data_IF_526782155313
#
_entry.id   IF_526782155313
#
_cell.length_a   1.000
_cell.length_b   1.000
_cell.length_c   1.000
_cell.angle_alpha   90.00
_cell.angle_beta   90.00
_cell.angle_gamma   90.00
#
_symmetry.space_group_name_H-M   'P 1'
#
loop_
_entity.id
_entity.type
_entity.pdbx_description
1 polymer ?
#
# COMPACT_ATOMS: atom_id res chain seq x y z
N UNK A 1 17.81 -5.60 27.96
CA UNK A 1 16.85 -4.54 27.85
C UNK A 1 16.24 -4.09 27.16
N UNK A 2 16.83 -4.62 25.82
CA UNK A 2 16.45 -3.67 24.45
C UNK A 2 15.11 -3.83 24.01
N UNK A 3 14.83 -5.16 23.32
CA UNK A 3 13.52 -5.76 22.72
C UNK A 3 12.16 -5.47 23.20
N UNK A 4 11.86 -5.02 24.63
CA UNK A 4 11.06 -4.92 25.28
C UNK A 4 10.26 -3.60 25.33
N UNK A 5 11.16 -2.83 24.84
CA UNK A 5 11.01 -1.62 24.53
C UNK A 5 10.32 -1.40 23.40
N UNK A 6 11.09 -2.02 22.49
CA UNK A 6 10.96 -1.95 20.89
C UNK A 6 9.21 -1.88 20.60
N UNK A 7 8.82 -3.39 21.16
CA UNK A 7 7.21 -3.89 21.28
C UNK A 7 6.60 -3.04 21.91
N UNK A 8 6.92 -2.00 22.99
CA UNK A 8 6.29 -0.94 23.22
C UNK A 8 5.30 0.05 22.66
N UNK A 9 6.95 0.64 22.23
CA UNK A 9 6.79 1.50 21.02
C UNK A 9 5.79 1.04 19.98
N UNK A 10 6.03 -0.27 19.28
CA UNK A 10 5.25 -0.91 17.79
C UNK A 10 3.54 -1.07 18.70
N UNK A 11 3.51 -1.34 19.57
CA UNK A 11 1.76 -1.33 20.00
C UNK A 11 1.28 0.39 20.11
N UNK A 12 2.08 1.16 20.76
CA UNK A 12 1.85 2.73 20.65
C UNK A 12 1.71 3.26 19.82
N UNK A 13 2.79 3.42 18.54
CA UNK A 13 2.89 3.64 17.60
C UNK A 13 1.75 3.41 16.28
N UNK A 14 1.35 2.19 16.45
CA UNK A 14 0.77 1.32 15.18
C UNK A 14 -0.29 2.32 15.35
N UNK A 15 -0.32 2.79 13.76
CA UNK A 15 -2.08 2.96 13.99
C UNK A 15 -3.16 1.78 13.65
N UNK A 16 -4.67 2.05 14.49
CA UNK A 16 -5.40 1.20 14.75
C UNK A 16 -6.10 0.54 13.18
N UNK A 17 -6.35 1.41 12.11
CA UNK A 17 -6.41 1.47 10.80
C UNK A 17 -5.41 0.61 9.81
N UNK A 18 -5.06 0.08 9.59
CA UNK A 18 -4.36 -0.97 8.74
C UNK A 18 -5.41 -1.46 7.28
N UNK A 19 -5.48 -0.03 6.19
CA UNK A 19 -6.79 -0.87 5.57
C UNK A 19 -6.02 -1.42 3.94
N UNK A 20 -6.65 -2.33 3.73
CA UNK A 20 -6.45 -3.65 2.86
C UNK A 20 -5.99 -2.67 1.51
N UNK A 21 -7.30 -2.18 1.40
CA UNK A 21 -7.28 -1.15 -0.26
C UNK A 21 -7.08 0.35 0.19
N UNK A 22 -6.04 0.76 -0.77
CA UNK A 22 -5.59 2.02 -1.04
C UNK A 22 -5.92 2.74 -2.33
N UNK A 23 -6.31 3.79 -2.03
CA UNK A 23 -6.16 4.83 -3.49
C UNK A 23 -4.84 5.15 -4.11
N UNK A 24 -4.80 4.83 -5.32
CA UNK A 24 -3.43 5.20 -5.82
C UNK A 24 -3.46 4.89 -7.56
N UNK A 25 -2.44 6.30 -7.59
CA UNK A 25 -2.30 6.42 -9.16
C UNK A 25 -1.09 5.72 -10.21
N UNK A 26 -1.43 5.37 -11.30
CA UNK A 26 -0.58 5.00 -12.23
C UNK A 26 0.10 5.99 -13.05
N UNK A 27 0.58 7.07 -13.02
CA UNK A 27 1.31 8.08 -14.01
C UNK A 27 2.30 7.38 -14.73
N UNK A 28 2.95 6.23 -14.38
CA UNK A 28 3.60 5.52 -15.23
C UNK A 28 3.49 4.41 -16.27
N UNK A 29 2.61 4.18 -15.99
CA UNK A 29 1.45 3.41 -17.00
C UNK A 29 0.74 3.72 -18.13
N UNK A 30 1.40 3.25 -19.11
CA UNK A 30 0.48 3.45 -20.93
C UNK A 30 -0.50 3.64 -20.75
N UNK A 31 -1.43 4.24 -21.33
CA UNK A 31 -2.86 4.96 -21.19
C UNK A 31 -3.61 3.65 -21.78
N UNK A 32 -3.05 2.74 -22.41
CA UNK A 32 -3.58 1.69 -22.79
C UNK A 32 -3.28 0.46 -22.26
N UNK A 33 -2.44 0.22 -21.02
CA UNK A 33 -2.68 -0.65 -20.57
C UNK A 33 -3.48 -1.84 -19.51
N UNK A 34 -3.56 -2.81 -19.79
CA UNK A 34 -4.69 -3.35 -19.29
C UNK A 34 -5.13 -3.61 -17.87
N UNK A 35 -3.72 -3.09 -17.09
CA UNK A 35 -4.29 -2.87 -15.35
C UNK A 35 -5.41 -1.90 -15.19
N UNK A 36 -5.32 -0.60 -16.37
CA UNK A 36 -5.88 0.38 -16.18
C UNK A 36 -7.51 0.11 -15.57
N UNK A 37 -8.06 -0.45 -16.41
CA UNK A 37 -9.45 -0.83 -16.53
C UNK A 37 -10.73 0.08 -16.27
N UNK A 38 -10.19 1.44 -16.04
CA UNK A 38 -11.58 2.24 -15.09
C UNK A 38 -10.70 3.61 -15.17
N UNK A 39 -9.36 4.04 -15.26
CA UNK A 39 -8.67 5.42 -15.28
C UNK A 39 -7.42 5.13 -14.54
N UNK A 40 -6.81 6.33 -14.44
CA UNK A 40 -5.52 5.89 -14.06
C UNK A 40 -5.39 6.16 -11.91
N UNK A 41 -6.61 6.23 -11.82
CA UNK A 41 -7.17 6.13 -10.20
C UNK A 41 -7.92 5.72 -9.81
N UNK A 42 -7.66 4.46 -9.14
CA UNK A 42 -8.15 2.96 -8.13
C UNK A 42 -8.23 2.92 -7.10
N UNK A 43 -8.63 2.13 -6.92
CA UNK A 43 -8.99 1.35 -5.28
C UNK A 43 -9.26 -0.37 -5.31
N UNK A 44 -7.86 -0.77 -4.57
CA UNK A 44 -8.31 -2.40 -4.85
C UNK A 44 -7.04 -2.85 -3.63
N UNK A 45 -6.89 -4.16 -3.38
CA UNK A 45 -6.60 -4.46 -2.11
C UNK A 45 -5.33 -4.52 -2.23
N UNK A 46 -4.12 -3.92 -1.97
CA UNK A 46 -2.23 -3.12 -1.96
C UNK A 46 -2.06 -4.93 -2.01
N UNK A 47 -1.59 -5.43 -3.09
CA UNK A 47 -0.48 -6.90 -2.85
C UNK A 47 0.43 -6.43 -3.29
N UNK A 48 1.88 -6.93 -3.16
CA UNK A 48 3.21 -6.79 -3.85
C UNK A 48 3.13 -8.10 -5.07
N UNK A 49 3.41 -6.85 -5.68
CA UNK A 49 3.50 -8.10 -7.18
C UNK A 49 4.31 -7.14 -8.27
N UNK A 50 4.57 -7.68 -9.35
CA UNK A 50 5.24 -6.09 -10.48
C UNK A 50 4.92 -5.55 -11.10
N UNK A 51 3.78 -5.10 -10.31
CA UNK A 51 2.94 -3.19 -10.87
C UNK A 51 2.96 -2.89 -9.24
N UNK A 52 3.42 -2.96 -7.94
CA UNK A 52 3.03 -2.95 -6.69
C UNK A 52 4.68 -3.37 -6.15
N UNK A 53 6.14 -3.15 -6.33
CA UNK A 53 7.19 -3.39 -5.69
C UNK A 53 7.10 -3.14 -4.29
N UNK A 54 6.32 -1.89 -3.62
CA UNK A 54 6.62 -1.28 -2.52
C UNK A 54 5.10 -0.50 -2.54
N UNK A 55 5.30 -0.81 -1.03
CA UNK A 55 4.01 0.34 -0.03
C UNK A 55 4.10 1.53 -1.00
N UNK A 56 2.48 2.23 -1.00
CA UNK A 56 2.36 3.54 -1.74
C UNK A 56 3.24 4.75 -0.52
#
# INVERSE_FOLDING_TARGET
MGEQAAAALAMRLWPNADPIEIAHHHDDLPPDHPHLRGGREHVHPYIIDDLHGRWP
#
